data_IF_340570590626
#
_entry.id   IF_340570590626
#
_cell.length_a   1.000
_cell.length_b   1.000
_cell.length_c   1.000
_cell.angle_alpha   90.00
_cell.angle_beta   90.00
_cell.angle_gamma   90.00
#
_symmetry.space_group_name_H-M   'P 1'
#
loop_
_entity.id
_entity.type
_entity.pdbx_description
1 polymer ?
#
# COMPACT_ATOMS: atom_id res chain seq x y z
N UNK A 1 9.12 21.29 23.42
CA UNK A 1 9.89 20.58 22.57
C UNK A 1 10.41 21.54 21.38
N UNK A 2 11.72 21.10 21.13
CA UNK A 2 12.43 21.82 20.08
C UNK A 2 13.19 20.46 19.22
N UNK A 3 13.04 20.79 17.66
CA UNK A 3 13.51 19.95 16.61
C UNK A 3 14.49 21.45 15.98
N UNK A 4 15.73 20.70 15.94
CA UNK A 4 16.25 20.94 15.15
C UNK A 4 16.68 22.68 15.01
N UNK A 5 15.67 23.42 16.53
CA UNK A 5 16.13 24.93 16.78
C UNK A 5 14.86 25.95 16.19
N UNK A 6 13.81 24.76 16.14
CA UNK A 6 12.47 24.97 15.62
C UNK A 6 11.35 24.92 16.93
N UNK A 7 10.96 25.41 17.71
CA UNK A 7 10.15 25.78 18.56
C UNK A 7 8.69 24.88 18.29
N UNK A 8 7.92 24.13 19.18
CA UNK A 8 6.86 23.79 19.16
C UNK A 8 5.80 24.71 19.46
N UNK A 9 4.88 24.98 19.05
CA UNK A 9 3.47 26.11 18.99
C UNK A 9 3.09 25.88 20.29
N UNK A 10 3.03 24.87 21.20
CA UNK A 10 2.50 24.62 22.59
C UNK A 10 1.16 23.92 22.35
N UNK A 11 0.89 23.37 21.52
CA UNK A 11 -0.69 22.61 21.12
C UNK A 11 -0.65 21.87 20.24
N UNK A 12 -1.13 20.49 20.51
CA UNK A 12 -1.22 19.06 19.59
C UNK A 12 -2.46 19.37 18.92
N UNK A 13 -2.77 19.62 17.73
CA UNK A 13 -4.28 19.49 17.42
C UNK A 13 -4.84 17.79 17.36
N UNK A 14 -5.58 17.38 17.64
CA UNK A 14 -6.12 15.88 17.59
C UNK A 14 -7.47 15.55 16.92
N UNK A 15 -7.46 14.73 15.97
CA UNK A 15 -9.09 13.70 15.41
C UNK A 15 -8.85 13.01 15.43
N UNK A 16 -10.57 12.22 15.36
CA UNK A 16 -10.74 10.90 15.57
C UNK A 16 -11.09 10.74 14.01
N UNK A 17 -11.98 9.36 13.93
CA UNK A 17 -12.59 8.95 12.71
C UNK A 17 -14.04 9.69 12.42
N UNK A 18 -14.83 10.60 13.31
CA UNK A 18 -15.66 11.45 12.81
C UNK A 18 -15.13 12.94 12.23
N UNK A 19 -13.96 13.45 13.06
CA UNK A 19 -13.12 14.55 12.61
C UNK A 19 -12.09 14.71 11.66
N UNK A 20 -11.50 13.68 11.27
CA UNK A 20 -10.39 13.35 10.37
C UNK A 20 -10.87 14.44 8.67
N UNK A 21 -12.16 14.35 8.00
CA UNK A 21 -12.53 14.90 7.57
C UNK A 21 -12.53 16.69 7.61
N UNK A 22 -12.39 17.23 8.74
CA UNK A 22 -12.56 18.49 8.80
C UNK A 22 -11.06 18.86 8.58
N UNK A 23 -10.08 18.12 8.75
CA UNK A 23 -8.72 18.42 8.51
C UNK A 23 -7.95 17.85 6.97
N UNK A 24 -8.33 16.88 6.60
CA UNK A 24 -7.43 16.16 5.05
C UNK A 24 -8.63 16.24 4.36
N UNK A 25 -9.92 16.63 4.15
CA UNK A 25 -11.69 16.50 3.51
C UNK A 25 -11.22 15.19 2.74
N UNK A 26 -11.84 14.71 1.83
CA UNK A 26 -12.07 13.58 0.69
C UNK A 26 -10.79 12.70 1.10
N UNK A 27 -9.61 12.78 1.43
CA UNK A 27 -8.11 12.17 1.80
C UNK A 27 -8.78 11.34 2.88
N UNK A 28 -9.52 11.33 4.06
CA UNK A 28 -9.85 10.92 5.06
C UNK A 28 -10.29 9.41 4.39
N UNK A 29 -11.13 9.07 3.34
CA UNK A 29 -11.41 7.66 3.39
C UNK A 29 -10.45 6.77 2.83
N UNK A 30 -9.27 7.11 2.46
CA UNK A 30 -8.35 6.21 2.54
C UNK A 30 -8.10 5.75 4.17
N UNK A 31 -7.20 6.36 4.95
CA UNK A 31 -7.12 6.10 6.44
C UNK A 31 -8.51 5.40 6.63
N UNK A 32 -9.47 5.48 6.78
CA UNK A 32 -10.59 5.11 7.14
C UNK A 32 -10.79 3.13 6.99
N UNK A 33 -10.20 3.46 5.73
CA UNK A 33 -9.99 1.83 4.80
C UNK A 33 -9.47 1.08 5.39
N UNK A 34 -8.31 1.92 6.22
CA UNK A 34 -7.37 1.10 6.67
C UNK A 34 -7.35 1.27 8.13
N UNK A 35 -8.57 1.59 9.09
CA UNK A 35 -8.47 1.21 10.08
C UNK A 35 -8.02 2.20 10.80
N UNK A 36 -8.19 3.45 10.64
CA UNK A 36 -7.72 4.80 11.17
C UNK A 36 -8.77 4.90 12.55
N UNK A 37 -7.57 5.40 13.43
CA UNK A 37 -8.42 5.25 14.64
C UNK A 37 -8.26 7.21 15.13
N UNK A 38 -6.93 7.40 15.07
CA UNK A 38 -6.36 8.83 15.59
C UNK A 38 -5.15 9.03 14.56
N UNK A 39 -5.59 10.72 14.89
CA UNK A 39 -4.51 11.94 14.28
C UNK A 39 -3.78 12.25 14.77
N UNK A 40 -3.02 12.75 15.40
CA UNK A 40 -2.28 13.96 15.78
C UNK A 40 -1.05 14.58 15.48
N UNK A 41 -1.75 15.88 14.94
CA UNK A 41 -0.95 16.99 14.34
C UNK A 41 0.13 17.95 15.26
N UNK A 42 1.08 18.16 15.43
CA UNK A 42 2.27 18.78 15.70
C UNK A 42 3.08 20.06 14.84
N UNK A 43 3.21 21.01 15.22
CA UNK A 43 3.58 22.23 14.32
C UNK A 43 4.62 22.52 14.83
N UNK A 44 6.13 22.77 14.02
CA UNK A 44 7.04 23.37 14.33
C UNK A 44 7.50 24.87 13.78
N UNK A 45 7.37 26.07 14.71
CA UNK A 45 7.59 27.07 13.83
C UNK A 45 9.35 27.80 14.03
N UNK A 46 9.81 28.36 13.20
CA UNK A 46 11.51 28.93 13.59
C UNK A 46 11.12 30.48 13.23
N UNK A 47 10.12 31.11 11.95
CA UNK A 47 9.41 32.15 11.72
C UNK A 47 8.18 32.24 11.52
N UNK A 48 7.36 33.19 11.85
CA UNK A 48 6.07 33.20 11.33
C UNK A 48 5.55 32.48 9.96
N UNK A 49 6.58 33.03 8.96
CA UNK A 49 6.39 32.40 7.79
C UNK A 49 7.05 30.57 6.88
N UNK A 50 7.71 30.14 8.19
CA UNK A 50 8.13 28.88 8.25
C UNK A 50 7.81 27.58 9.35
N UNK A 51 7.15 26.92 9.07
CA UNK A 51 6.85 25.83 9.66
C UNK A 51 6.87 24.42 9.44
N UNK A 52 7.07 23.14 10.37
CA UNK A 52 7.35 22.25 10.11
C UNK A 52 6.17 21.36 10.90
N UNK A 53 5.39 20.39 10.16
CA UNK A 53 4.39 19.80 10.39
C UNK A 53 4.69 18.41 10.51
N UNK A 54 4.52 17.53 11.65
CA UNK A 54 4.09 16.32 11.78
C UNK A 54 2.64 15.76 12.02
N UNK A 55 2.53 14.67 11.35
CA UNK A 55 1.38 14.33 11.44
C UNK A 55 1.43 13.07 11.87
N UNK A 56 1.01 12.24 12.66
CA UNK A 56 0.75 10.77 13.57
C UNK A 56 -0.22 10.04 13.22
N UNK A 57 -0.74 9.56 12.13
CA UNK A 57 -1.72 8.82 11.85
C UNK A 57 -1.83 7.02 13.07
N UNK A 58 -2.66 7.26 13.85
CA UNK A 58 -2.44 5.35 14.66
C UNK A 58 -3.52 5.12 14.24
N UNK A 59 -3.23 3.60 13.37
CA UNK A 59 -3.76 2.95 12.41
C UNK A 59 -3.82 1.37 13.53
N UNK A 60 -5.17 0.64 12.82
CA UNK A 60 -5.71 -0.68 14.14
C UNK A 60 -4.66 -1.31 14.16
N UNK A 61 -3.95 -1.94 13.26
CA UNK A 61 -2.80 -2.86 13.25
C UNK A 61 -1.56 -2.12 12.78
N UNK A 62 -0.29 -2.80 12.50
CA UNK A 62 0.33 -2.59 11.67
C UNK A 62 0.47 -2.28 10.01
N UNK A 63 -0.29 -3.78 9.85
CA UNK A 63 -0.35 -4.26 8.54
C UNK A 63 -1.19 -2.82 7.85
N UNK A 64 -2.35 -2.29 8.62
CA UNK A 64 -3.08 -1.12 7.95
C UNK A 64 -1.97 0.02 7.85
N UNK A 65 -0.86 0.61 8.94
CA UNK A 65 -0.16 1.29 8.95
C UNK A 65 0.73 1.22 7.35
N UNK A 66 1.33 0.18 7.36
CA UNK A 66 2.16 -0.04 6.20
C UNK A 66 1.28 0.03 4.85
N UNK A 67 -0.18 -0.38 4.91
CA UNK A 67 -0.91 -0.48 3.95
C UNK A 67 -1.51 1.43 3.21
N UNK A 68 -1.71 1.91 4.15
CA UNK A 68 -1.62 3.30 4.24
C UNK A 68 -0.32 3.79 3.35
N UNK A 69 0.92 3.41 3.92
CA UNK A 69 2.10 3.93 3.33
C UNK A 69 2.78 3.16 2.26
N UNK A 70 2.21 2.40 1.77
CA UNK A 70 2.27 1.53 0.64
C UNK A 70 1.46 2.01 -0.29
N UNK A 71 0.28 2.77 -0.08
CA UNK A 71 -0.29 3.13 -1.40
C UNK A 71 0.01 4.02 -1.88
N UNK A 72 0.53 5.18 -1.13
CA UNK A 72 0.94 6.35 -1.12
C UNK A 72 2.68 6.86 -1.92
N UNK A 73 2.93 5.39 -1.55
CA UNK A 73 4.71 5.64 -1.84
C UNK A 73 4.81 5.20 -3.18
N UNK A 74 5.93 6.65 -3.92
CA UNK A 74 6.39 6.77 -5.08
C UNK A 74 7.36 7.37 -4.74
N UNK A 75 8.49 7.49 -4.01
CA UNK A 75 10.13 7.86 -3.36
C UNK A 75 10.43 7.06 -3.05
N UNK A 76 12.14 7.26 -3.05
CA UNK A 76 13.37 6.54 -2.77
C UNK A 76 12.97 6.39 -0.33
N UNK A 77 13.67 5.89 -0.54
CA UNK A 77 13.66 5.21 0.79
C UNK A 77 14.74 6.30 1.50
N UNK A 78 14.82 6.51 2.77
CA UNK A 78 15.69 7.62 3.61
C UNK A 78 15.94 6.82 4.81
N UNK A 79 15.63 5.55 5.49
CA UNK A 79 15.81 4.83 6.75
C UNK A 79 15.26 5.75 7.57
N UNK A 80 14.39 6.09 7.54
CA UNK A 80 13.40 6.13 8.83
C UNK A 80 12.26 5.44 9.16
N UNK A 81 12.06 4.62 10.66
CA UNK A 81 11.07 3.82 11.10
C UNK A 81 11.29 2.49 10.30
N UNK A 82 10.29 1.65 9.89
CA UNK A 82 10.94 0.47 9.10
C UNK A 82 10.12 0.17 7.82
N UNK A 83 9.46 1.44 7.03
CA UNK A 83 9.88 2.05 5.64
C UNK A 83 9.83 3.62 6.00
N UNK A 84 9.87 4.10 4.78
CA UNK A 84 10.01 5.43 4.56
C UNK A 84 10.09 5.46 2.81
N UNK A 85 9.69 6.90 2.52
CA UNK A 85 10.39 7.65 1.23
C UNK A 85 10.46 8.95 1.92
N UNK A 86 11.02 9.66 0.88
CA UNK A 86 11.17 11.16 0.90
C UNK A 86 11.41 11.58 -0.61
N UNK A 87 10.72 12.60 -0.90
CA UNK A 87 10.83 13.24 -2.04
C UNK A 87 9.79 14.94 -2.24
N UNK A 88 9.70 15.49 -2.69
CA UNK A 88 9.15 16.76 -2.85
C UNK A 88 8.86 18.07 -1.69
N UNK A 89 9.46 17.30 -0.80
CA UNK A 89 9.95 18.30 0.47
C UNK A 89 8.56 17.67 1.66
N UNK A 90 8.48 15.94 1.08
CA UNK A 90 7.16 15.32 2.07
C UNK A 90 8.20 14.40 2.73
N UNK A 91 8.57 13.70 3.70
CA UNK A 91 8.84 12.46 4.54
C UNK A 91 7.81 12.17 4.80
N UNK A 92 7.79 10.75 4.23
CA UNK A 92 6.72 9.42 4.87
C UNK A 92 7.34 8.70 4.96
N UNK A 93 6.95 8.09 6.49
CA UNK A 93 7.45 6.92 6.77
C UNK A 93 5.98 5.54 7.89
N UNK A 94 5.97 4.18 7.57
CA UNK A 94 5.52 3.80 8.88
C UNK A 94 6.90 3.11 9.88
N UNK A 95 6.13 2.84 11.46
CA UNK A 95 6.42 2.12 12.39
C UNK A 95 5.41 1.78 13.36
N UNK A 96 5.79 0.58 13.82
CA UNK A 96 4.55 0.00 14.63
C UNK A 96 3.12 -0.20 13.64
N UNK A 97 2.27 0.53 14.81
CA UNK A 97 0.81 0.45 14.16
C UNK A 97 0.76 2.27 13.32
N UNK A 98 1.57 2.94 13.51
CA UNK A 98 1.52 4.26 13.30
C UNK A 98 2.10 4.36 11.51
N UNK A 99 1.52 5.12 10.74
CA UNK A 99 1.87 6.06 9.27
C UNK A 99 2.30 7.43 10.20
N UNK A 100 3.02 7.77 9.89
CA UNK A 100 3.56 9.33 10.08
C UNK A 100 3.93 10.38 8.44
N UNK A 101 3.04 11.77 8.21
CA UNK A 101 3.79 12.36 7.02
C UNK A 101 4.63 13.71 8.16
N UNK A 102 5.21 13.90 7.37
CA UNK A 102 6.36 15.15 8.11
C UNK A 102 6.92 16.53 6.80
N UNK A 103 6.34 17.55 6.94
CA UNK A 103 6.42 18.39 5.68
C UNK A 103 6.75 19.67 5.73
N UNK A 104 7.43 20.52 5.17
CA UNK A 104 7.31 21.98 5.78
C UNK A 104 6.44 22.75 4.79
N UNK A 105 5.68 23.52 5.61
CA UNK A 105 5.36 24.58 4.97
C UNK A 105 6.23 25.98 4.85
N UNK A 106 6.20 26.84 3.43
CA UNK A 106 7.04 27.64 3.61
C UNK A 106 8.63 27.28 2.63
N UNK A 107 9.33 27.70 2.05
CA UNK A 107 10.27 27.74 0.83
C UNK A 107 11.51 28.04 1.88
N UNK A 108 12.86 26.99 2.40
CA UNK A 108 14.11 27.54 2.72
C UNK A 108 14.83 26.63 2.55
N UNK A 109 16.09 26.44 2.35
CA UNK A 109 17.14 25.42 2.17
C UNK A 109 17.26 24.68 3.70
N UNK A 110 16.99 25.19 4.69
CA UNK A 110 17.22 24.58 6.04
C UNK A 110 15.61 23.55 6.31
N UNK A 111 14.80 23.89 5.14
CA UNK A 111 13.36 23.05 5.71
C UNK A 111 13.56 21.63 5.74
N UNK A 112 14.59 21.17 4.50
CA UNK A 112 14.31 19.33 4.31
C UNK A 112 15.55 18.90 5.20
N UNK A 113 16.76 19.35 6.24
CA UNK A 113 17.34 19.08 7.10
C UNK A 113 16.50 18.62 8.02
N UNK A 114 15.37 19.65 8.59
CA UNK A 114 14.91 19.63 9.71
C UNK A 114 12.92 19.02 9.57
N UNK A 115 12.44 18.61 8.57
CA UNK A 115 12.03 17.78 7.82
C UNK A 115 12.54 15.78 8.61
N UNK A 116 13.57 15.78 7.65
CA UNK A 116 14.55 14.64 8.14
C UNK A 116 14.59 14.57 9.97
N UNK A 117 14.80 15.42 10.47
CA UNK A 117 15.42 15.69 11.90
C UNK A 117 13.93 15.04 12.80
N UNK A 118 13.25 16.09 12.14
CA UNK A 118 11.62 15.52 13.01
C UNK A 118 11.06 14.54 12.79
N UNK A 119 11.49 13.81 11.17
CA UNK A 119 11.18 12.35 11.08
C UNK A 119 11.26 11.60 12.05
N UNK A 120 13.23 11.40 12.17
CA UNK A 120 13.90 10.82 13.39
C UNK A 120 13.65 10.89 14.73
N UNK A 121 13.37 11.94 14.87
CA UNK A 121 12.63 12.28 16.44
C UNK A 121 11.48 11.59 16.48
N UNK A 122 10.46 12.06 15.65
CA UNK A 122 9.14 11.06 15.54
C UNK A 122 9.22 9.27 15.58
N UNK A 123 9.90 8.71 14.92
CA UNK A 123 10.33 7.49 14.56
C UNK A 123 10.76 6.53 16.02
N UNK A 124 11.74 7.65 16.31
CA UNK A 124 12.24 6.96 18.00
C UNK A 124 11.64 7.33 19.01
N UNK A 125 10.25 8.46 18.94
CA UNK A 125 9.57 8.34 20.44
C UNK A 125 7.99 7.16 19.80
N UNK A 126 7.81 6.50 18.66
CA UNK A 126 7.14 5.51 18.52
C UNK A 126 7.78 4.03 19.37
N UNK A 127 7.26 3.17 20.08
CA UNK A 127 8.08 2.24 20.55
C UNK A 127 7.72 1.02 19.88
N UNK A 128 8.78 -0.11 19.72
CA UNK A 128 8.62 -1.09 19.23
C UNK A 128 8.56 -1.39 17.74
N UNK A 129 8.52 -2.39 17.00
CA UNK A 129 8.13 -2.54 15.51
C UNK A 129 6.67 -3.59 15.00
N UNK A 130 6.76 -3.18 13.92
CA UNK A 130 5.49 -4.51 13.46
C UNK A 130 5.58 -5.17 12.52
N UNK A 131 5.00 -6.21 12.08
CA UNK A 131 5.09 -7.10 11.12
C UNK A 131 4.71 -6.16 9.69
N UNK A 132 5.58 -6.48 8.62
CA UNK A 132 4.59 -6.66 7.47
C UNK A 132 3.47 -7.18 7.06
N UNK A 133 2.48 -6.72 6.46
CA UNK A 133 1.68 -8.23 5.95
C UNK A 133 2.42 -9.28 5.37
N UNK A 134 1.94 -10.55 6.00
CA UNK A 134 2.73 -11.65 5.59
C UNK A 134 2.13 -11.84 4.10
N UNK A 135 1.60 -11.38 3.03
CA UNK A 135 1.11 -11.53 1.56
C UNK A 135 1.75 -11.26 1.01
N UNK A 136 2.66 -10.37 1.71
CA UNK A 136 3.98 -9.74 0.72
C UNK A 136 5.16 -10.58 0.24
N UNK A 137 5.40 -11.67 1.25
CA UNK A 137 6.68 -12.22 1.51
C UNK A 137 5.97 -13.00 0.58
N UNK A 138 5.40 -13.70 -0.21
CA UNK A 138 4.66 -14.67 -1.24
C UNK A 138 4.56 -14.16 -2.82
N UNK A 139 4.90 -12.61 -2.96
CA UNK A 139 5.75 -12.47 -3.91
C UNK A 139 6.65 -12.79 -4.62
N UNK A 140 7.11 -13.11 -6.17
CA UNK A 140 8.05 -13.52 -6.81
C UNK A 140 9.02 -12.54 -6.87
N UNK A 141 10.29 -12.79 -6.43
CA UNK A 141 11.23 -11.43 -6.13
C UNK A 141 11.93 -10.54 -7.45
N UNK A 142 12.87 -10.00 -7.27
CA UNK A 142 13.49 -9.25 -8.44
C UNK A 142 14.11 -10.53 -9.21
N UNK A 143 14.52 -11.65 -9.60
CA UNK A 143 14.34 -12.51 -10.36
C UNK A 143 13.60 -12.60 -11.03
N UNK A 144 12.18 -12.40 -10.77
CA UNK A 144 11.07 -11.99 -11.92
C UNK A 144 10.51 -11.10 -11.99
N UNK A 145 11.47 -9.81 -11.68
CA UNK A 145 11.35 -8.17 -12.05
C UNK A 145 10.79 -7.24 -11.38
N UNK A 146 10.65 -7.62 -10.14
CA UNK A 146 9.62 -7.19 -9.34
C UNK A 146 10.25 -5.53 -9.31
N UNK A 147 9.26 -4.79 -9.31
CA UNK A 147 9.31 -3.33 -9.08
C UNK A 147 8.98 -3.07 -7.40
N UNK A 148 9.84 -3.04 -6.41
CA UNK A 148 9.48 -3.47 -4.86
C UNK A 148 8.84 -2.09 -4.79
N UNK A 149 9.00 -0.85 -5.55
CA UNK A 149 8.40 0.36 -5.46
C UNK A 149 6.43 0.91 -5.50
N UNK A 150 6.75 -0.42 -5.90
CA UNK A 150 5.28 -0.60 -6.94
C UNK A 150 4.09 -1.85 -5.93
N UNK A 151 4.98 -2.51 -4.71
CA UNK A 151 3.83 -3.02 -3.88
C UNK A 151 3.06 -2.04 -3.60
N UNK A 152 1.57 -2.91 -3.42
CA UNK A 152 0.30 -2.04 -2.82
C UNK A 152 -0.34 -3.40 -2.03
N UNK A 153 -0.66 -2.67 -0.33
CA UNK A 153 -1.45 -3.56 0.38
C UNK A 153 -2.79 -2.88 0.61
N UNK A 154 -3.78 -3.92 -0.01
CA UNK A 154 -4.83 -3.13 0.05
C UNK A 154 -6.03 -3.90 0.59
N UNK A 155 -7.29 -3.19 1.25
CA UNK A 155 -8.43 -4.06 1.64
C UNK A 155 -9.75 -3.75 1.08
N UNK A 156 -9.80 -3.15 -0.06
CA UNK A 156 -10.79 -2.99 -0.41
C UNK A 156 -10.61 -2.54 -2.21
N UNK A 157 -12.34 -3.24 -3.11
CA UNK A 157 -11.87 -2.92 -4.97
C UNK A 157 -12.02 -1.60 -5.03
N UNK A 158 -12.41 -0.91 -3.92
CA UNK A 158 -12.16 0.88 -4.51
C UNK A 158 -10.43 1.92 -4.36
N UNK A 159 -9.82 1.19 -3.30
CA UNK A 159 -8.52 1.47 -3.29
C UNK A 159 -7.88 0.58 -4.72
N UNK A 160 -8.29 -0.83 -4.88
CA UNK A 160 -7.72 -1.07 -5.63
C UNK A 160 -7.66 -0.55 -7.21
N UNK A 161 -8.95 -0.55 -7.21
CA UNK A 161 -9.22 0.29 -8.70
C UNK A 161 -8.68 1.87 -8.66
N UNK A 162 -8.57 2.29 -7.36
CA UNK A 162 -7.27 3.65 -7.65
C UNK A 162 -5.97 3.49 -8.09
N UNK A 163 -5.65 2.62 -7.77
CA UNK A 163 -4.31 1.93 -8.50
C UNK A 163 -3.84 1.00 -10.06
N UNK A 164 -5.29 0.34 -10.02
CA UNK A 164 -5.44 -0.80 -11.04
C UNK A 164 -6.92 -1.13 -11.02
N UNK A 165 -7.57 -0.37 -12.07
CA UNK A 165 -8.94 -0.47 -12.52
C UNK A 165 -9.31 -1.82 -13.14
N UNK A 166 -10.17 -2.84 -12.52
CA UNK A 166 -10.51 -4.17 -12.61
C UNK A 166 -12.17 -4.44 -13.00
N UNK A 167 -12.67 -3.42 -11.83
CA UNK A 167 -14.65 -3.24 -12.76
C UNK A 167 -14.91 -2.43 -11.30
N UNK A 168 -15.85 -1.85 -11.96
CA UNK A 168 -16.94 -0.93 -11.35
C UNK A 168 -17.93 -1.89 -9.81
N UNK A 169 -17.30 -2.69 -10.48
CA UNK A 169 -18.54 -3.71 -9.26
C UNK A 169 -16.99 -4.65 -8.80
N UNK A 170 -17.80 -5.09 -7.45
CA UNK A 170 -16.14 -5.43 -6.52
C UNK A 170 -16.44 -7.30 -6.56
N UNK A 171 -16.17 -7.57 -8.10
CA UNK A 171 -16.26 -9.07 -8.87
C UNK A 171 -14.95 -9.52 -8.11
N UNK A 172 -14.31 -9.47 -7.27
CA UNK A 172 -13.32 -9.88 -6.84
C UNK A 172 -13.76 -9.92 -4.84
N UNK A 173 -14.82 -10.07 -4.34
CA UNK A 173 -15.06 -9.79 -3.02
C UNK A 173 -14.44 -9.30 -2.06
N UNK A 174 -13.87 -8.78 -2.20
CA UNK A 174 -13.00 -7.68 -1.46
C UNK A 174 -13.58 -7.06 -0.76
N UNK A 175 -12.78 -7.74 0.80
CA UNK A 175 -14.04 -7.08 2.07
C UNK A 175 -12.88 -6.74 3.18
N UNK A 176 -13.42 -6.67 4.33
CA UNK A 176 -12.09 -6.32 5.70
C UNK A 176 -11.55 -7.42 5.73
N UNK A 177 -12.23 -9.29 5.47
CA UNK A 177 -11.59 -10.09 5.87
C UNK A 177 -10.71 -10.72 4.73
N UNK A 178 -10.43 -10.08 3.77
CA UNK A 178 -9.51 -10.19 2.89
C UNK A 178 -8.52 -8.91 2.80
N UNK A 179 -7.25 -9.93 2.43
CA UNK A 179 -6.06 -8.85 1.67
C UNK A 179 -5.89 -9.28 0.65
N UNK A 180 -5.30 -7.92 -0.09
CA UNK A 180 -5.06 -8.13 -1.31
C UNK A 180 -3.32 -7.32 -1.35
N UNK A 181 -2.54 -8.08 -2.05
CA UNK A 181 -1.56 -7.24 -2.81
C UNK A 181 -1.05 -7.28 -4.11
N UNK A 182 -0.97 -6.07 -4.68
CA UNK A 182 -0.69 -5.92 -6.01
C UNK A 182 0.68 -5.37 -6.24
N UNK A 183 1.48 -5.99 -7.18
CA UNK A 183 2.57 -5.80 -7.60
C UNK A 183 3.11 -5.32 -9.36
N UNK A 184 3.89 -5.05 -9.76
CA UNK A 184 3.90 -4.86 -10.63
C UNK A 184 5.43 -5.82 -11.43
N UNK A 185 5.71 -6.25 -12.22
CA UNK A 185 7.29 -6.48 -12.67
C UNK A 185 7.52 -6.14 -14.23
N UNK A 186 8.46 -6.21 -14.71
CA UNK A 186 8.90 -6.43 -16.00
C UNK A 186 9.50 -7.32 -16.61
N UNK A 187 8.83 -7.93 -17.94
CA UNK A 187 8.70 -8.86 -18.47
C UNK A 187 8.84 -8.34 -20.13
N UNK A 188 10.17 -8.89 -20.50
CA UNK A 188 10.49 -8.41 -21.82
C UNK A 188 10.04 -6.76 -22.33
N UNK A 189 10.45 -5.95 -21.13
CA UNK A 189 10.24 -4.21 -20.91
C UNK A 189 8.81 -4.35 -21.17
N UNK A 190 7.36 -5.25 -20.72
CA UNK A 190 6.37 -4.73 -20.78
C UNK A 190 6.27 -4.92 -19.21
N UNK A 191 5.28 -3.79 -18.41
CA UNK A 191 4.71 -4.21 -17.48
C UNK A 191 3.92 -5.49 -17.11
N UNK A 192 3.45 -6.19 -16.01
CA UNK A 192 3.25 -7.11 -16.00
C UNK A 192 2.59 -6.81 -14.57
N UNK A 193 1.12 -6.95 -14.33
CA UNK A 193 0.49 -6.71 -12.74
C UNK A 193 0.44 -8.40 -11.65
N UNK A 194 0.59 -8.11 -10.86
CA UNK A 194 0.36 -9.42 -10.05
C UNK A 194 -0.62 -9.11 -9.01
N UNK A 195 -1.60 -9.74 -8.80
CA UNK A 195 -2.11 -9.15 -7.63
C UNK A 195 -2.81 -10.66 -6.90
N UNK A 196 -2.51 -10.88 -5.63
CA UNK A 196 -2.16 -11.84 -4.48
C UNK A 196 -3.90 -11.41 -4.11
N UNK A 197 -4.63 -12.48 -3.55
CA UNK A 197 -5.61 -12.04 -2.70
C UNK A 197 -5.47 -13.20 -1.46
N UNK A 198 -5.89 -12.89 -0.40
CA UNK A 198 -6.20 -14.30 0.58
C UNK A 198 -7.46 -13.77 1.43
N UNK A 199 -8.54 -14.85 1.20
CA UNK A 199 -9.84 -14.88 1.85
C UNK A 199 -9.40 -15.57 3.03
N UNK A 200 -10.88 -15.93 3.55
CA UNK A 200 -10.89 -16.39 5.16
C UNK A 200 -10.55 -18.10 5.37
N UNK A 201 -11.18 -18.55 3.92
CA UNK A 201 -11.06 -20.02 3.43
C UNK A 201 -11.16 -20.66 2.02
N UNK A 202 -11.32 -21.38 1.92
CA UNK A 202 -11.33 -22.16 0.45
C UNK A 202 -12.47 -22.20 -0.43
N UNK A 203 -13.53 -21.89 0.41
CA UNK A 203 -14.85 -21.40 -0.16
C UNK A 203 -14.93 -20.02 -1.11
N UNK A 204 -14.81 -19.17 0.32
CA UNK A 204 -14.59 -18.05 -0.07
C UNK A 204 -13.95 -17.31 -1.59
N UNK A 205 -12.65 -17.95 -1.51
CA UNK A 205 -11.90 -17.63 -2.62
C UNK A 205 -12.87 -18.24 -4.39
N UNK A 206 -13.02 -19.74 -3.83
CA UNK A 206 -13.97 -20.14 -5.23
C UNK A 206 -15.05 -19.46 -5.46
N UNK A 207 -15.58 -18.67 -4.56
CA UNK A 207 -16.84 -17.94 -4.89
C UNK A 207 -16.39 -16.76 -5.51
N UNK A 208 -15.59 -15.64 -5.08
CA UNK A 208 -14.88 -14.61 -5.50
C UNK A 208 -14.17 -15.19 -7.64
N UNK A 209 -13.44 -15.95 -7.48
CA UNK A 209 -13.06 -16.65 -8.36
C UNK A 209 -14.15 -16.75 -9.48
N UNK A 210 -15.33 -17.42 -8.86
CA UNK A 210 -16.27 -17.69 -10.44
C UNK A 210 -17.08 -16.44 -10.62
N UNK A 211 -17.12 -15.18 -9.04
CA UNK A 211 -17.08 -13.92 -9.77
C UNK A 211 -16.76 -13.54 -10.63
N UNK A 212 -15.40 -13.68 -10.34
CA UNK A 212 -14.33 -12.69 -11.50
C UNK A 212 -14.10 -13.29 -12.45
N UNK A 213 -13.80 -14.84 -12.75
CA UNK A 213 -14.37 -15.72 -14.28
C UNK A 213 -15.06 -15.06 -15.03
N UNK A 214 -16.49 -14.66 -13.93
CA UNK A 214 -17.46 -14.96 -14.96
C UNK A 214 -17.88 -13.11 -15.72
N UNK A 215 -17.15 -12.69 -14.84
CA UNK A 215 -16.87 -10.80 -15.19
C UNK A 215 -16.11 -10.57 -15.84
N UNK A 216 -15.02 -10.98 -15.78
CA UNK A 216 -13.76 -10.97 -16.31
C UNK A 216 -12.70 -11.25 -17.50
N UNK A 217 -13.01 -12.70 -17.19
CA UNK A 217 -12.92 -14.05 -18.05
C UNK A 217 -13.65 -14.68 -18.73
N UNK A 218 -14.53 -13.50 -19.34
CA UNK A 218 -15.93 -14.38 -20.01
C UNK A 218 -15.86 -15.30 -20.79
N UNK A 219 -14.33 -15.54 -22.03
CA UNK A 219 -13.93 -15.43 -22.93
C UNK A 219 -12.83 -16.57 -23.00
N UNK A 220 -13.02 -17.23 -21.65
CA UNK A 220 -11.86 -17.79 -21.44
C UNK A 220 -12.31 -19.51 -21.48
N UNK A 221 -13.33 -20.11 -21.72
CA UNK A 221 -14.61 -20.95 -22.25
C UNK A 221 -13.54 -21.72 -20.96
N UNK A 222 -13.89 -21.98 -19.88
CA UNK A 222 -13.51 -22.90 -18.95
C UNK A 222 -11.80 -22.58 -18.53
N UNK A 223 -11.24 -21.94 -19.02
CA UNK A 223 -9.33 -21.91 -18.89
C UNK A 223 -9.41 -21.20 -17.71
N UNK A 224 -7.79 -21.43 -17.04
CA UNK A 224 -7.75 -20.00 -16.43
C UNK A 224 -7.12 -18.94 -16.64
N UNK A 225 -7.16 -18.79 -18.31
CA UNK A 225 -6.30 -17.68 -18.67
C UNK A 225 -7.23 -17.47 -19.24
N UNK A 226 -7.16 -16.31 -20.08
CA UNK A 226 -7.66 -15.54 -21.57
C UNK A 226 -6.73 -14.25 -22.33
N UNK A 227 -6.31 -14.40 -23.26
CA UNK A 227 -5.99 -13.22 -24.39
C UNK A 227 -6.74 -12.36 -24.63
N UNK A 228 -5.97 -11.16 -24.13
CA UNK A 228 -7.02 -9.99 -24.07
C UNK A 228 -6.74 -9.15 -25.39
N UNK A 229 -7.62 -7.94 -25.71
CA UNK A 229 -8.19 -7.47 -26.89
C UNK A 229 -6.83 -6.99 -27.43
N UNK A 230 -5.97 -5.90 -26.45
CA UNK A 230 -4.80 -6.03 -26.23
C UNK A 230 -3.60 -7.22 -27.11
N UNK A 231 -3.50 -8.31 -27.08
CA UNK A 231 -3.24 -9.52 -27.18
C UNK A 231 -2.03 -9.70 -25.80
N UNK A 232 -2.48 -9.37 -25.05
CA UNK A 232 -1.81 -9.64 -23.82
C UNK A 232 -2.80 -10.89 -22.82
N UNK A 233 -1.73 -11.66 -22.18
CA UNK A 233 -2.63 -12.92 -21.34
C UNK A 233 -2.86 -12.56 -20.33
N UNK A 234 -4.29 -12.97 -19.57
CA UNK A 234 -4.70 -12.79 -17.91
C UNK A 234 -4.76 -13.84 -17.63
N UNK A 235 -4.12 -14.57 -16.63
CA UNK A 235 -4.19 -15.31 -15.43
C UNK A 235 -5.16 -15.23 -14.36
N UNK A 236 -5.96 -16.07 -13.90
CA UNK A 236 -6.48 -16.29 -12.79
C UNK A 236 -6.46 -17.77 -12.58
N UNK A 237 -6.06 -18.04 -10.73
CA UNK A 237 -6.07 -19.37 -10.51
C UNK A 237 -6.15 -19.34 -8.78
N UNK A 238 -7.41 -20.35 -8.00
CA UNK A 238 -7.53 -20.44 -6.89
C UNK A 238 -5.93 -21.44 -6.59
N UNK A 239 -5.15 -20.85 -5.12
CA UNK A 239 -4.54 -21.69 -4.73
C UNK A 239 -4.60 -21.91 -2.99
N UNK A 240 -5.55 -22.77 -3.21
CA UNK A 240 -5.91 -23.10 -1.54
C UNK A 240 -7.47 -21.95 -1.27
N UNK A 241 -6.75 -20.91 0.01
CA UNK A 241 -7.88 -19.58 0.21
C UNK A 241 -7.17 -18.33 -0.43
N UNK A 242 -6.41 -18.89 -1.43
CA UNK A 242 -5.40 -17.57 -1.83
C UNK A 242 -6.36 -17.52 -3.36
N UNK A 243 -6.17 -16.41 -4.27
CA UNK A 243 -6.56 -16.58 -5.70
C UNK A 243 -5.09 -15.37 -6.21
N UNK A 244 -4.42 -16.24 -7.05
CA UNK A 244 -3.18 -15.49 -7.66
C UNK A 244 -4.13 -14.63 -9.34
N UNK A 245 -3.80 -13.51 -9.68
CA UNK A 245 -4.34 -13.11 -10.72
C UNK A 245 -2.89 -12.53 -11.20
N UNK A 246 -2.91 -12.65 -12.81
CA UNK A 246 -1.56 -12.12 -13.74
C UNK A 246 -2.16 -11.38 -14.54
N UNK A 247 -2.09 -10.18 -14.60
CA UNK A 247 -2.46 -9.26 -15.76
C UNK A 247 -1.19 -8.39 -16.73
N UNK A 248 -1.85 -8.66 -18.20
CA UNK A 248 -1.06 -8.07 -18.60
C UNK A 248 0.35 -8.61 -19.42
N UNK A 249 0.57 -10.25 -19.38
CA UNK A 249 1.25 -10.75 -19.41
C UNK A 249 2.01 -10.64 -21.00
N UNK A 250 3.05 -10.26 -21.31
CA UNK A 250 3.31 -10.36 -23.40
C UNK A 250 3.26 -11.58 -23.91
N UNK A 251 3.48 -12.46 -23.16
CA UNK A 251 3.34 -13.90 -23.48
C UNK A 251 2.83 -14.92 -22.66
N UNK A 252 2.78 -15.71 -23.31
CA UNK A 252 1.36 -16.96 -22.05
C UNK A 252 2.11 -17.63 -21.25
N UNK A 253 3.72 -17.95 -21.31
CA UNK A 253 4.91 -18.57 -21.03
C UNK A 253 4.86 -17.56 -19.54
N UNK A 254 5.21 -16.41 -20.02
CA UNK A 254 5.41 -15.08 -18.56
C UNK A 254 4.56 -15.58 -17.65
N UNK A 255 3.22 -14.68 -18.47
CA UNK A 255 2.32 -15.20 -17.25
C UNK A 255 2.26 -16.38 -16.43
N UNK A 256 2.38 -17.64 -16.81
CA UNK A 256 2.46 -18.76 -16.39
C UNK A 256 3.50 -19.08 -15.56
N UNK A 257 4.74 -18.32 -15.55
CA UNK A 257 5.60 -18.57 -14.80
C UNK A 257 5.79 -17.63 -13.46
N UNK A 258 5.29 -16.67 -13.71
CA UNK A 258 5.12 -15.68 -13.07
C UNK A 258 3.34 -16.46 -11.92
N UNK A 259 2.59 -16.89 -12.23
CA UNK A 259 1.70 -17.18 -11.47
C UNK A 259 2.33 -18.64 -10.90
N UNK A 260 2.97 -19.71 -11.18
CA UNK A 260 3.81 -20.74 -10.55
C UNK A 260 4.77 -20.26 -9.54
N UNK A 261 5.10 -19.22 -10.19
CA UNK A 261 6.32 -18.50 -8.45
C UNK A 261 5.44 -18.27 -7.62
N UNK A 262 4.14 -17.60 -7.82
CA UNK A 262 3.48 -17.29 -6.59
C UNK A 262 3.30 -18.03 -6.23
N UNK A 263 2.77 -19.43 -6.80
CA UNK A 263 1.94 -20.99 -6.00
C UNK A 263 2.61 -21.61 -5.33
N UNK A 264 4.51 -21.44 -5.64
CA UNK A 264 5.53 -21.87 -4.78
C UNK A 264 5.48 -21.07 -3.65
N UNK A 265 5.96 -19.62 -3.73
CA UNK A 265 5.86 -18.79 -2.67
C UNK A 265 4.74 -19.24 -1.27
N UNK A 266 3.58 -19.39 -1.74
CA UNK A 266 2.78 -19.46 -1.20
C UNK A 266 2.54 -20.91 -0.64
N UNK A 267 2.70 -21.90 -1.27
CA UNK A 267 3.39 -23.51 -1.04
C UNK A 267 3.99 -23.44 0.09
N UNK A 268 5.96 -22.90 0.10
CA UNK A 268 6.81 -22.73 0.85
C UNK A 268 6.42 -22.19 2.52
N UNK A 269 5.19 -21.88 2.82
CA UNK A 269 4.79 -21.05 4.00
C UNK A 269 4.69 -22.29 5.08
N UNK A 270 5.08 -22.87 5.78
CA UNK A 270 4.74 -23.69 6.97
C UNK A 270 5.48 -22.71 7.81
#
# INVERSE_FOLDING_TARGET
>A
AEVAGWKWEGKDLRYNSRTLFDYIDGAAELYLAYGFQNLTVRRYEKTSRLSIVVEVYEMASPADAYGVFSFERQDDSVGIGQGSEFGGGLLRFWKAKYFVSVYGEGDGPEVEPVILSAGRAAADSIPGTGAEPGLIQCLPGKEFGLIEKSIRYLKSHVLLNQRFFVSHQNILNLNRDSEAVLANYIREREKVSLLLIRYPNPGKAAEALQSFTRAYLADASGKDRVRTEDRKWTFARQFKENIIVVFGAPRESDGEALLKAAEEKLSGRR
#
